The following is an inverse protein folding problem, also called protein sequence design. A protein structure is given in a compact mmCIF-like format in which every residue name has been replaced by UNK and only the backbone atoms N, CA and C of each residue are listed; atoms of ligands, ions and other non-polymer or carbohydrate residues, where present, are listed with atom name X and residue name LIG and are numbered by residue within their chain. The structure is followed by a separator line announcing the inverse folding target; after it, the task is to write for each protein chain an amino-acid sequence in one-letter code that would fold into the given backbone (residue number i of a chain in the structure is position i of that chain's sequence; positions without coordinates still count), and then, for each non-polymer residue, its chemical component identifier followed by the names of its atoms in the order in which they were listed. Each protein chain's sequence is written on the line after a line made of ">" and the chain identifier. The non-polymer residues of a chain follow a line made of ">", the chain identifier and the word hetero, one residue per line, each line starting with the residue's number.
data_IF_339218176234
#
_entry.id   IF_339218176234
#
_cell.length_a   1.000
_cell.length_b   1.000
_cell.length_c   1.000
_cell.angle_alpha   90.00
_cell.angle_beta   90.00
_cell.angle_gamma   90.00
#
_symmetry.space_group_name_H-M   'P 1'
#
loop_
_entity.id
_entity.type
_entity.pdbx_description
1 polymer ?
#
# COMPACT_ATOMS: atom_id res chain seq x y z
N UNK A 1 6.07 15.97 12.22
CA UNK A 1 5.26 15.95 11.03
C UNK A 1 4.23 14.65 11.71
N UNK A 2 3.49 13.88 12.25
CA UNK A 2 3.01 13.20 12.98
C UNK A 2 2.84 12.33 11.65
N UNK A 3 3.19 10.70 12.32
CA UNK A 3 3.36 9.77 11.51
C UNK A 3 2.15 8.83 11.75
N UNK A 4 1.87 8.06 10.71
CA UNK A 4 0.64 7.54 10.65
C UNK A 4 0.90 5.59 10.77
N UNK A 5 0.88 5.06 11.61
CA UNK A 5 1.10 3.55 11.55
C UNK A 5 -0.32 2.60 11.51
N UNK A 6 0.04 1.44 10.58
CA UNK A 6 -0.80 0.37 10.69
C UNK A 6 -0.50 -0.94 11.08
N UNK A 7 -1.00 -1.38 11.77
CA UNK A 7 -0.41 -3.34 12.07
C UNK A 7 -0.83 -4.16 10.64
N UNK A 8 0.28 -4.68 10.42
CA UNK A 8 0.11 -6.37 9.39
C UNK A 8 0.85 -7.28 9.38
N UNK A 9 -0.07 -8.49 8.94
CA UNK A 9 1.29 -9.80 8.67
C UNK A 9 2.16 -9.38 7.79
N UNK A 10 2.95 -10.61 7.50
CA UNK A 10 4.23 -10.60 6.19
C UNK A 10 2.95 -10.75 5.03
N UNK A 11 1.95 -11.81 5.17
CA UNK A 11 1.19 -12.30 3.93
C UNK A 11 0.31 -11.29 3.82
N UNK A 12 -0.18 -10.11 4.20
CA UNK A 12 -0.55 -8.69 3.65
C UNK A 12 -0.13 -7.97 3.59
N UNK A 13 1.51 -7.51 4.15
CA UNK A 13 2.48 -7.14 3.13
C UNK A 13 2.69 -7.53 1.85
N UNK A 14 3.00 -8.85 1.77
CA UNK A 14 2.60 -9.35 0.72
C UNK A 14 1.87 -9.26 -0.36
N UNK A 15 0.86 -9.09 -0.19
CA UNK A 15 -0.68 -8.83 -1.29
C UNK A 15 -0.31 -7.59 -1.51
N UNK A 16 -0.14 -6.46 -0.68
CA UNK A 16 0.27 -5.27 -0.83
C UNK A 16 1.21 -5.04 -1.98
N UNK A 17 2.74 -5.51 -1.46
CA UNK A 17 3.18 -5.30 -2.90
C UNK A 17 3.25 -6.24 -4.12
N UNK A 18 2.63 -6.96 -4.16
CA UNK A 18 1.77 -7.69 -5.43
C UNK A 18 0.83 -6.90 -6.13
N UNK A 19 0.18 -6.18 -5.26
CA UNK A 19 -1.09 -5.10 -6.20
C UNK A 19 -0.03 -3.75 -6.98
N UNK A 20 0.97 -2.94 -6.57
CA UNK A 20 2.33 -2.39 -6.59
C UNK A 20 2.72 -3.25 -7.91
N UNK A 21 3.25 -4.22 -8.11
CA UNK A 21 3.65 -5.47 -8.75
C UNK A 21 2.93 -5.01 -10.05
N UNK A 22 1.43 -5.36 -9.71
CA UNK A 22 0.33 -5.12 -10.80
C UNK A 22 -0.04 -4.27 -11.37
N UNK A 23 -0.02 -3.17 -10.79
CA UNK A 23 0.03 -1.64 -11.43
C UNK A 23 0.99 -1.01 -12.33
N UNK A 24 0.52 -1.07 -14.02
CA UNK A 24 0.89 -0.53 -14.79
C UNK A 24 0.78 1.19 -14.43
N UNK A 25 1.98 1.69 -13.79
CA UNK A 25 2.11 3.39 -13.31
C UNK A 25 2.09 3.94 -14.82
N UNK A 26 1.83 3.48 -15.71
CA UNK A 26 1.47 5.04 -16.99
C UNK A 26 0.50 5.02 -16.81
N UNK A 27 0.32 6.41 -15.83
CA UNK A 27 -0.90 7.23 -15.71
C UNK A 27 -0.51 8.26 -16.66
N UNK A 28 -2.20 8.81 -17.19
CA UNK A 28 -1.75 9.59 -18.69
C UNK A 28 -2.22 11.19 -17.93
N UNK A 29 -3.03 11.25 -16.83
CA UNK A 29 -3.44 12.32 -15.83
C UNK A 29 -2.03 12.94 -14.89
N UNK A 30 -2.02 14.49 -15.21
CA UNK A 30 -1.28 14.93 -14.61
C UNK A 30 -0.99 15.17 -12.97
N UNK A 31 -2.23 15.13 -12.15
CA UNK A 31 -2.36 15.03 -11.04
C UNK A 31 -2.12 13.65 -10.50
N UNK A 32 -2.13 12.63 -10.72
CA UNK A 32 -1.92 11.19 -10.76
C UNK A 32 -0.26 11.13 -10.71
N UNK A 33 0.38 11.62 -11.17
CA UNK A 33 2.09 11.68 -11.48
C UNK A 33 2.66 11.92 -10.08
N UNK A 34 2.02 13.08 -9.26
CA UNK A 34 2.41 13.42 -8.16
C UNK A 34 2.44 11.59 -7.38
N UNK A 35 0.98 11.39 -7.09
CA UNK A 35 0.77 10.21 -6.44
C UNK A 35 1.45 9.04 -6.97
N UNK A 36 1.63 8.90 -7.82
CA UNK A 36 2.26 7.87 -8.60
C UNK A 36 4.03 7.51 -8.06
N UNK A 37 4.66 8.97 -8.29
CA UNK A 37 6.01 9.40 -7.68
C UNK A 37 6.20 8.81 -6.01
N UNK A 38 5.54 9.26 -5.42
CA UNK A 38 5.60 8.67 -4.02
C UNK A 38 4.83 7.53 -3.18
N UNK A 39 3.77 7.22 -4.45
CA UNK A 39 3.37 5.34 -4.32
C UNK A 39 5.07 4.40 -4.88
N UNK A 40 5.49 4.83 -5.74
CA UNK A 40 6.86 4.33 -5.82
C UNK A 40 8.04 4.25 -5.23
N UNK A 41 8.12 5.37 -3.83
CA UNK A 41 8.88 5.41 -2.78
C UNK A 41 7.78 4.43 -1.78
N UNK A 42 6.74 4.23 -1.80
CA UNK A 42 5.98 3.02 -1.10
C UNK A 42 6.27 2.00 -1.06
N UNK A 43 6.17 2.12 -2.51
CA UNK A 43 6.47 0.53 -2.83
C UNK A 43 7.77 0.36 -2.49
N UNK A 44 8.95 0.56 -3.30
CA UNK A 44 10.20 0.51 -2.35
C UNK A 44 10.54 0.10 -1.02
N UNK A 45 10.21 1.45 -0.02
CA UNK A 45 10.36 0.41 1.38
C UNK A 45 9.25 -0.47 1.68
N UNK A 46 7.95 -1.04 1.10
CA UNK A 46 7.46 -2.06 1.32
C UNK A 46 8.07 -3.70 0.72
N UNK A 47 8.81 -3.30 -0.57
CA UNK A 47 9.41 -3.95 -0.81
C UNK A 47 10.59 -4.81 -0.19
N UNK A 48 11.43 -4.11 0.44
CA UNK A 48 12.57 -3.68 1.29
C UNK A 48 11.83 -4.41 2.79
N UNK A 49 10.53 -4.03 2.95
CA UNK A 49 9.90 -4.52 4.28
C UNK A 49 9.67 -5.87 4.40
N UNK A 50 8.96 -6.44 3.02
CA UNK A 50 9.07 -7.69 3.12
C UNK A 50 9.42 -9.02 3.08
N UNK A 51 11.13 -8.42 2.45
CA UNK A 51 12.07 -8.88 2.73
C UNK A 51 12.54 -9.11 3.83
N UNK A 52 13.15 -8.06 4.34
CA UNK A 52 13.38 -8.16 5.76
C UNK A 52 12.15 -9.03 6.95
N UNK A 53 11.03 -9.11 6.66
CA UNK A 53 9.80 -10.12 7.58
C UNK A 53 9.31 -11.12 6.75
N UNK A 54 10.14 -11.39 5.63
CA UNK A 54 10.13 -12.86 5.50
C UNK A 54 10.04 -14.31 6.37
N UNK A 55 9.36 -15.08 6.62
CA UNK A 55 9.18 -16.09 7.15
C UNK A 55 8.72 -15.78 8.71
N UNK A 56 8.39 -14.33 9.60
CA UNK A 56 7.78 -13.74 10.27
C UNK A 56 6.56 -14.36 9.82
N UNK A 57 5.62 -14.28 11.45
CA UNK A 57 4.40 -14.99 11.87
C UNK A 57 3.65 -13.75 12.25
N UNK A 58 4.19 -12.99 12.99
CA UNK A 58 3.75 -11.81 13.70
C UNK A 58 3.42 -10.68 13.37
N UNK A 59 2.39 -10.05 13.34
CA UNK A 59 2.18 -8.55 13.11
C UNK A 59 3.21 -7.44 13.48
N UNK A 60 3.27 -7.08 12.44
CA UNK A 60 4.56 -5.53 12.77
C UNK A 60 4.01 -4.28 12.32
N UNK A 61 4.53 -3.07 12.60
CA UNK A 61 4.00 -1.81 11.97
C UNK A 61 5.14 -1.42 11.44
N UNK A 62 3.63 -0.72 10.62
CA UNK A 62 4.42 0.21 9.19
C UNK A 62 4.24 1.77 9.61
N UNK A 63 5.37 2.43 9.20
CA UNK A 63 4.96 3.77 9.79
C UNK A 63 4.87 4.31 8.56
N UNK A 64 4.25 5.81 8.40
CA UNK A 64 3.85 6.53 6.97
C UNK A 64 4.30 8.20 7.76
N UNK A 65 4.91 8.95 6.33
CA UNK A 65 3.96 10.24 6.58
C UNK A 65 3.36 10.44 6.23
N UNK A 66 2.14 11.57 6.83
CA UNK A 66 0.72 11.62 6.70
C UNK A 66 0.85 11.75 4.95
N UNK A 67 1.65 12.48 4.28
CA UNK A 67 1.50 12.55 2.67
C UNK A 67 1.61 11.27 1.84
N UNK A 68 2.43 9.94 2.70
CA UNK A 68 2.73 9.22 2.24
C UNK A 68 1.36 8.25 2.20
N UNK A 69 1.36 8.35 3.69
CA UNK A 69 -0.18 7.72 4.02
C UNK A 69 -1.47 8.08 3.23
N UNK A 70 -1.40 9.23 2.87
CA UNK A 70 -2.62 9.56 2.34
C UNK A 70 -2.71 8.82 0.35
N UNK A 71 -0.99 9.16 -0.13
CA UNK A 71 -0.73 8.59 -1.11
C UNK A 71 -1.45 7.01 -1.57
N UNK A 72 -1.05 6.23 -0.59
CA UNK A 72 -1.02 5.13 -0.20
C UNK A 72 -2.81 4.90 -0.36
N UNK A 73 -3.46 5.62 0.43
CA UNK A 73 -4.53 5.18 0.54
C UNK A 73 -5.51 5.37 -0.49
N UNK A 74 -5.41 6.55 -1.55
CA UNK A 74 -5.49 6.78 -2.60
C UNK A 74 -5.58 5.84 -3.71
N UNK A 75 -4.02 5.24 -3.96
CA UNK A 75 -3.70 4.27 -4.47
C UNK A 75 -4.27 2.86 -4.08
N UNK A 76 -4.69 2.12 -3.16
CA UNK A 76 -5.26 1.17 -3.05
C UNK A 76 -6.30 1.45 -3.26
N UNK A 77 -7.43 2.30 -3.20
CA UNK A 77 -8.88 2.63 -3.61
C UNK A 77 -8.94 2.55 -4.81
N UNK A 78 -7.89 2.89 -5.35
CA UNK A 78 -7.81 2.66 -7.04
C UNK A 78 -7.31 1.54 -7.87
N UNK A 79 -6.69 0.94 -6.88
CA UNK A 79 -6.21 -0.85 -7.30
C UNK A 79 -7.46 -1.45 -6.78
N UNK A 80 -8.47 -1.53 -6.14
CA UNK A 80 -9.66 -2.38 -5.88
C UNK A 80 -10.48 -2.35 -7.35
N UNK A 81 -10.39 -1.67 -8.35
CA UNK A 81 -11.29 -1.45 -9.43
C UNK A 81 -10.33 -2.83 -10.31
N UNK A 82 -9.27 -2.48 -10.53
CA UNK A 82 -7.99 -3.74 -11.15
C UNK A 82 -8.24 -5.23 -10.51
N UNK A 83 -8.21 -5.46 -9.57
CA UNK A 83 -7.95 -6.44 -8.89
C UNK A 83 -9.46 -7.50 -8.57
N UNK A 84 -10.18 -7.60 -9.49
CA UNK A 84 -11.60 -8.35 -9.35
C UNK A 84 -11.35 -9.86 -9.22
N UNK A 85 -10.29 -10.48 -10.11
CA UNK A 85 -9.51 -11.67 -9.95
C UNK A 85 -8.60 -12.12 -8.93
N UNK A 86 -8.46 -10.28 -7.69
CA UNK A 86 -7.61 -11.56 -6.82
C UNK A 86 -8.31 -10.85 -5.52
N UNK A 87 -9.42 -11.86 -5.29
CA UNK A 87 -10.13 -11.65 -3.54
C UNK A 87 -9.26 -11.25 -2.93
N UNK A 88 -8.48 -12.17 -2.14
CA UNK A 88 -7.43 -11.36 -1.00
C UNK A 88 -6.80 -10.57 -0.92
N UNK A 89 -6.05 -10.48 -2.00
CA UNK A 89 -4.92 -8.75 -1.81
C UNK A 89 -6.40 -7.68 -2.18
N UNK A 90 -7.75 -7.95 -2.65
CA UNK A 90 -8.38 -6.52 -3.03
C UNK A 90 -9.31 -6.53 -1.31
N UNK A 91 -9.23 -7.06 -0.73
CA UNK A 91 -9.66 -7.60 0.36
C UNK A 91 -8.31 -6.97 1.51
N UNK A 92 -7.82 -7.01 1.45
CA UNK A 92 -6.32 -6.61 2.02
C UNK A 92 -6.01 -5.14 1.70
N UNK A 93 -5.74 -4.82 0.31
CA UNK A 93 -6.02 -3.54 -0.11
C UNK A 93 -7.13 -2.93 0.76
N UNK A 94 -8.65 -3.45 0.85
CA UNK A 94 -9.53 -2.55 1.48
C UNK A 94 -9.61 -2.04 3.03
N UNK A 95 -9.09 -3.41 3.47
CA UNK A 95 -8.76 -3.08 5.13
C UNK A 95 -7.49 -2.14 5.49
N UNK A 96 -6.48 -2.35 4.26
CA UNK A 96 -5.50 -1.23 4.77
C UNK A 96 -6.22 0.12 4.07
N UNK A 97 -6.79 0.26 3.19
CA UNK A 97 -7.08 1.81 3.21
C UNK A 97 -8.06 2.36 3.75
N UNK A 98 -8.91 1.99 4.60
CA UNK A 98 -10.08 1.73 5.45
C UNK A 98 -9.41 2.20 7.28
N UNK A 99 -8.39 1.59 7.26
CA UNK A 99 -7.59 1.82 8.30
C UNK A 99 -6.64 3.04 8.73
N UNK A 100 -5.99 3.67 6.86
CA UNK A 100 -5.38 4.57 6.86
C UNK A 100 -6.42 5.85 7.02
N UNK A 101 -7.08 5.45 6.27
CA UNK A 101 -8.70 6.81 6.05
C UNK A 101 -9.04 6.90 7.43
N UNK A 102 -9.24 6.10 8.29
CA UNK A 102 -9.15 6.71 10.46
C UNK A 102 -8.03 7.39 10.57
N UNK A 103 -7.29 7.81 10.07
CA UNK A 103 -5.70 8.24 10.80
C UNK A 103 -5.00 8.90 10.11
N UNK A 104 -5.82 9.61 9.19
CA UNK A 104 -5.19 10.56 8.10
C UNK A 104 -6.44 11.30 8.10
#
# INVERSE_FOLDING_TARGET
>A
MEMVSIEITHSELKALVFVFEQADFKCFNKEFKAVMAISKEIYIKLYKKEIDKRGKTEKFKLNFKYYEAYALERFLRGAELFLSYYQYESNVCLKVANELDKKI
#
